data_IF_987231985536
#
_entry.id   IF_987231985536
#
_cell.length_a   1.000
_cell.length_b   1.000
_cell.length_c   1.000
_cell.angle_alpha   90.00
_cell.angle_beta   90.00
_cell.angle_gamma   90.00
#
_symmetry.space_group_name_H-M   'P 1'
#
loop_
_entity.id
_entity.type
_entity.pdbx_description
1 polymer ?
#
# COMPACT_ATOMS: atom_id res chain seq x y z
N UNK A 1 17.95 19.88 -5.39
CA UNK A 1 16.34 19.57 -5.57
C UNK A 1 16.01 17.97 -5.14
N UNK A 2 15.44 17.37 -4.10
CA UNK A 2 15.03 16.53 -3.92
C UNK A 2 14.07 15.99 -4.55
N UNK A 3 14.17 14.65 -6.19
CA UNK A 3 12.81 14.82 -6.04
C UNK A 3 11.82 14.02 -5.39
N UNK A 4 11.05 14.02 -4.69
CA UNK A 4 10.03 13.40 -3.82
C UNK A 4 9.33 12.42 -4.74
N UNK A 5 9.52 12.00 -5.85
CA UNK A 5 8.66 11.33 -6.36
C UNK A 5 9.79 9.66 -6.62
N UNK A 6 9.19 8.79 -5.56
CA UNK A 6 9.81 7.51 -5.62
C UNK A 6 9.10 6.43 -5.94
N UNK A 7 9.45 5.10 -6.53
CA UNK A 7 8.50 3.82 -6.88
C UNK A 7 7.41 4.18 -5.88
N UNK A 8 5.89 3.87 -6.05
CA UNK A 8 4.77 4.57 -5.33
C UNK A 8 4.52 4.96 -5.29
N UNK A 9 4.93 6.52 -5.56
CA UNK A 9 4.27 7.82 -5.51
C UNK A 9 2.86 8.04 -6.19
N UNK A 10 1.88 8.94 -5.61
CA UNK A 10 0.38 8.31 -6.03
C UNK A 10 0.68 9.78 -7.37
N UNK A 11 0.23 9.88 -8.22
CA UNK A 11 -0.48 11.18 -9.22
C UNK A 11 -1.75 11.00 -9.75
N UNK A 12 -1.96 12.04 -10.37
CA UNK A 12 -3.23 11.93 -11.43
C UNK A 12 -2.67 11.72 -12.65
N UNK A 13 -3.27 11.10 -13.69
CA UNK A 13 -2.34 11.07 -15.41
C UNK A 13 -3.60 11.95 -16.00
N UNK A 14 -2.58 13.05 -16.40
CA UNK A 14 -2.97 14.05 -17.35
C UNK A 14 -3.02 13.69 -18.97
N UNK A 15 -2.32 13.16 -19.27
CA UNK A 15 -2.29 12.70 -20.51
C UNK A 15 -0.81 11.11 -21.54
N UNK A 16 -1.46 10.97 -22.19
CA UNK A 16 -0.70 9.91 -22.63
C UNK A 16 -0.34 9.71 -24.33
N UNK A 17 0.74 9.89 -24.35
CA UNK A 17 1.34 10.13 -25.65
C UNK A 17 1.50 9.23 -26.48
N UNK A 18 0.84 8.78 -27.49
CA UNK A 18 1.10 7.37 -28.27
C UNK A 18 1.80 7.66 -29.40
N UNK A 19 2.42 6.29 -30.31
CA UNK A 19 2.74 6.41 -31.47
C UNK A 19 2.06 5.35 -32.10
N UNK A 20 1.86 5.41 -33.22
CA UNK A 20 0.96 4.43 -34.31
C UNK A 20 2.70 4.01 -34.72
N UNK A 21 2.20 2.47 -34.47
CA UNK A 21 3.49 1.43 -35.13
C UNK A 21 2.52 0.11 -36.22
N UNK A 22 3.38 -1.11 -36.91
CA UNK A 22 2.41 -1.44 -37.32
C UNK A 22 1.79 -2.44 -36.68
N UNK A 23 2.12 -2.56 -35.45
CA UNK A 23 1.69 -3.74 -34.82
C UNK A 23 -0.04 -3.15 -33.48
N UNK A 24 -0.02 -1.83 -33.61
CA UNK A 24 -0.68 -1.13 -32.83
C UNK A 24 -0.70 0.22 -32.39
N UNK A 25 -1.19 0.82 -31.10
CA UNK A 25 -0.62 1.76 -30.40
C UNK A 25 -0.02 1.26 -29.38
N UNK A 26 1.60 2.19 -29.93
CA UNK A 26 2.57 2.33 -28.72
C UNK A 26 2.37 3.80 -27.54
N UNK A 27 2.14 2.96 -26.12
CA UNK A 27 2.25 4.60 -25.46
C UNK A 27 3.88 4.96 -25.15
N UNK A 28 4.24 5.87 -25.63
CA UNK A 28 5.66 6.61 -25.53
C UNK A 28 5.75 7.81 -24.34
N UNK A 29 4.81 7.71 -23.72
CA UNK A 29 4.89 8.65 -22.58
C UNK A 29 3.78 9.38 -22.01
N UNK A 30 3.58 8.81 -20.54
CA UNK A 30 2.36 9.34 -19.45
C UNK A 30 2.64 10.49 -18.98
N UNK A 31 2.37 11.20 -18.57
CA UNK A 31 2.25 12.84 -18.21
C UNK A 31 1.37 12.55 -16.96
N UNK A 32 2.17 12.81 -15.74
CA UNK A 32 1.35 12.26 -14.42
C UNK A 32 1.60 13.68 -13.38
N UNK A 33 0.67 14.15 -12.64
CA UNK A 33 0.23 15.40 -11.74
C UNK A 33 0.77 14.46 -10.77
N UNK A 34 1.69 15.14 -10.03
CA UNK A 34 2.42 14.93 -8.45
C UNK A 34 2.07 16.42 -8.10
N UNK A 35 0.97 16.12 -7.37
CA UNK A 35 1.05 17.27 -6.39
C UNK A 35 2.56 17.69 -5.05
N UNK A 36 2.62 16.49 -4.84
CA UNK A 36 3.91 16.37 -3.49
C UNK A 36 5.26 16.61 -4.60
N UNK A 37 5.54 16.56 -5.47
CA UNK A 37 7.27 16.79 -6.03
C UNK A 37 7.84 18.24 -5.96
N UNK A 38 6.60 18.79 -5.96
CA UNK A 38 7.21 20.66 -6.15
C UNK A 38 8.20 20.33 -7.73
N UNK A 39 7.87 19.57 -8.43
CA UNK A 39 8.94 19.72 -9.43
C UNK A 39 8.21 20.98 -10.88
N UNK A 40 8.79 21.90 -11.54
CA UNK A 40 8.68 22.44 -12.29
C UNK A 40 9.72 22.24 -13.68
N UNK A 41 9.58 21.02 -14.91
CA UNK A 41 10.05 21.13 -15.83
C UNK A 41 9.69 22.06 -17.10
N UNK A 42 11.02 22.67 -17.72
CA UNK A 42 10.67 23.21 -18.82
C UNK A 42 9.50 22.55 -20.08
N UNK A 43 8.63 24.08 -20.11
CA UNK A 43 7.35 23.34 -21.11
C UNK A 43 6.19 22.44 -20.39
N UNK A 44 6.44 22.53 -19.19
CA UNK A 44 5.43 21.42 -18.66
C UNK A 44 4.75 22.01 -17.23
N UNK A 45 3.62 22.31 -17.14
CA UNK A 45 3.20 22.55 -15.75
C UNK A 45 3.59 22.17 -14.66
N UNK A 46 3.30 22.87 -13.68
CA UNK A 46 4.10 22.99 -12.35
C UNK A 46 3.65 21.23 -11.72
N UNK A 47 4.37 20.86 -10.90
CA UNK A 47 4.37 19.15 -10.09
C UNK A 47 3.77 17.94 -11.89
N UNK A 48 4.29 18.43 -12.83
CA UNK A 48 3.71 17.27 -14.18
C UNK A 48 4.93 16.94 -14.36
N UNK A 49 5.08 15.10 -14.26
CA UNK A 49 6.43 14.39 -14.35
C UNK A 49 6.28 14.05 -15.83
N UNK A 50 6.86 13.61 -16.91
CA UNK A 50 7.22 12.45 -17.77
C UNK A 50 7.40 11.36 -17.19
N UNK A 51 6.52 10.32 -17.58
CA UNK A 51 6.91 8.85 -17.66
C UNK A 51 7.14 8.36 -18.68
N UNK A 52 8.46 7.35 -18.73
CA UNK A 52 8.63 6.86 -20.00
C UNK A 52 8.50 5.02 -19.77
N UNK A 53 8.00 4.42 -20.83
CA UNK A 53 8.29 3.00 -20.47
C UNK A 53 9.30 2.26 -19.96
N UNK A 54 9.77 1.70 -19.48
CA UNK A 54 10.51 0.77 -18.66
C UNK A 54 10.48 -0.53 -19.31
N UNK A 55 11.49 -1.33 -19.89
CA UNK A 55 11.99 -2.51 -20.28
C UNK A 55 12.25 -3.48 -19.09
N UNK A 56 11.33 -4.55 -18.84
CA UNK A 56 11.55 -5.35 -17.98
C UNK A 56 12.04 -6.96 -18.41
N UNK A 57 12.74 -7.35 -18.00
CA UNK A 57 13.09 -9.18 -18.76
C UNK A 57 13.04 -10.04 -17.33
N UNK A 58 12.06 -10.91 -17.78
CA UNK A 58 11.84 -12.51 -16.56
C UNK A 58 11.62 -13.45 -17.27
N UNK A 59 12.22 -14.52 -16.43
CA UNK A 59 12.10 -15.52 -16.86
C UNK A 59 10.86 -16.35 -16.13
N UNK A 60 10.21 -16.74 -17.09
CA UNK A 60 8.64 -17.38 -17.41
C UNK A 60 8.97 -19.11 -17.04
N UNK A 61 8.46 -19.98 -16.13
CA UNK A 61 8.91 -21.29 -16.00
C UNK A 61 7.69 -22.19 -16.00
N UNK A 62 7.25 -22.45 -17.31
CA UNK A 62 5.96 -23.32 -17.40
C UNK A 62 6.08 -24.89 -17.04
N UNK A 63 7.01 -25.38 -16.61
CA UNK A 63 7.87 -26.76 -16.40
C UNK A 63 8.99 -26.79 -15.58
N UNK A 64 9.49 -27.73 -14.74
CA UNK A 64 10.82 -28.17 -14.39
C UNK A 64 11.41 -27.98 -15.19
N UNK A 65 11.32 -28.31 -16.50
CA UNK A 65 12.39 -28.66 -17.88
C UNK A 65 12.64 -27.40 -18.99
N UNK A 66 11.59 -26.27 -19.12
CA UNK A 66 11.39 -25.72 -19.53
C UNK A 66 11.21 -24.11 -18.71
N UNK A 67 12.22 -23.23 -19.15
CA UNK A 67 12.41 -21.81 -19.44
C UNK A 67 12.36 -20.92 -20.46
N UNK A 68 11.44 -19.82 -20.62
CA UNK A 68 11.41 -19.51 -21.14
C UNK A 68 11.27 -17.40 -20.95
N UNK A 69 12.02 -16.97 -21.67
CA UNK A 69 13.00 -15.49 -21.14
C UNK A 69 11.94 -14.27 -21.45
N UNK A 70 11.09 -13.46 -20.97
CA UNK A 70 10.61 -12.58 -21.74
C UNK A 70 10.45 -11.26 -21.05
N UNK A 71 10.69 -10.31 -22.43
CA UNK A 71 11.10 -9.20 -22.41
C UNK A 71 9.40 -8.87 -22.11
N UNK A 72 9.05 -7.50 -21.44
CA UNK A 72 8.09 -6.56 -21.76
C UNK A 72 8.68 -5.06 -21.21
N UNK A 73 7.96 -4.34 -22.41
CA UNK A 73 8.66 -3.06 -22.29
C UNK A 73 6.98 -1.98 -22.01
N UNK A 74 6.61 -1.11 -20.77
CA UNK A 74 5.41 -0.92 -20.60
C UNK A 74 5.80 0.25 -19.69
N UNK A 75 4.43 1.57 -19.36
CA UNK A 75 4.77 1.85 -18.85
C UNK A 75 4.40 2.01 -17.23
N UNK A 76 5.45 2.33 -15.99
CA UNK A 76 5.60 1.59 -15.09
C UNK A 76 4.44 2.48 -14.04
N UNK A 77 3.46 2.48 -14.74
CA UNK A 77 1.91 2.70 -14.02
C UNK A 77 0.92 1.78 -13.31
N UNK A 78 -0.03 1.68 -12.69
CA UNK A 78 -0.77 1.04 -12.24
C UNK A 78 -2.48 2.10 -12.01
N UNK A 79 -3.14 1.47 -11.99
CA UNK A 79 -4.96 1.91 -11.67
C UNK A 79 -4.29 2.12 -10.27
N UNK A 80 -4.29 3.28 -9.54
CA UNK A 80 -4.87 3.64 -8.18
C UNK A 80 -5.70 3.29 -7.43
N UNK A 81 -6.73 2.79 -8.27
CA UNK A 81 -8.36 2.72 -7.59
C UNK A 81 -8.53 1.25 -6.69
N UNK A 82 -7.30 0.93 -7.14
CA UNK A 82 -7.30 -0.64 -6.34
C UNK A 82 -6.41 -0.98 -6.01
N UNK A 83 -5.58 -1.17 -4.47
CA UNK A 83 -4.27 -1.64 -4.08
C UNK A 83 -4.75 -2.78 -3.17
N UNK A 84 -3.71 -3.29 -3.49
CA UNK A 84 -3.88 -5.00 -2.67
C UNK A 84 -3.17 -4.39 -1.21
N UNK A 85 -3.25 -4.69 -0.33
CA UNK A 85 -3.46 -4.64 1.25
C UNK A 85 -1.72 -4.28 1.10
N UNK A 86 -0.65 -4.60 0.73
CA UNK A 86 0.65 -4.38 0.90
C UNK A 86 0.88 -3.12 0.58
N UNK A 87 0.26 -2.90 -0.37
CA UNK A 87 0.51 -1.70 -1.16
C UNK A 87 -0.14 -0.17 -1.00
N UNK A 88 -1.20 -0.14 0.26
CA UNK A 88 -1.49 0.78 0.85
C UNK A 88 -0.85 1.17 2.55
N UNK A 89 0.21 -0.40 2.48
CA UNK A 89 0.75 0.40 4.21
C UNK A 89 1.36 1.37 4.11
N UNK A 90 0.46 2.43 4.79
CA UNK A 90 1.55 3.68 5.10
C UNK A 90 0.75 5.44 4.34
N UNK A 91 -0.38 4.14 3.45
CA UNK A 91 -1.00 5.42 2.40
C UNK A 91 -2.66 5.55 3.59
N UNK A 92 -2.80 6.98 3.84
CA UNK A 92 -4.31 7.39 4.61
C UNK A 92 -5.33 7.83 3.03
N UNK A 93 -6.02 6.98 2.33
CA UNK A 93 -7.07 7.05 1.67
C UNK A 93 -8.39 7.63 2.61
N UNK A 94 -9.18 8.74 1.82
CA UNK A 94 -9.94 9.52 2.18
C UNK A 94 -11.44 9.10 2.34
N UNK A 95 -11.09 7.94 1.30
CA UNK A 95 -12.25 6.98 1.23
C UNK A 95 -12.15 5.54 0.49
N UNK A 96 -12.53 4.31 1.42
CA UNK A 96 -11.99 3.30 0.98
C UNK A 96 -12.93 2.21 0.43
N UNK A 97 -12.50 1.41 -0.41
CA UNK A 97 -13.62 0.39 -0.92
C UNK A 97 -13.27 -1.14 -0.95
N UNK A 98 -13.64 -1.76 0.43
CA UNK A 98 -12.77 -3.05 0.78
C UNK A 98 -13.59 -4.19 -0.37
N UNK A 99 -12.85 -5.17 -0.75
CA UNK A 99 -13.27 -6.42 -1.07
C UNK A 99 -12.76 -7.57 -0.26
N UNK A 100 -13.59 -7.81 1.00
CA UNK A 100 -13.62 -8.97 2.07
C UNK A 100 -13.55 -10.38 1.27
N UNK A 101 -13.97 -10.46 -0.05
CA UNK A 101 -14.23 -11.79 0.19
C UNK A 101 -12.77 -12.14 -0.38
N UNK A 102 -12.12 -11.54 -0.87
CA UNK A 102 -10.84 -12.18 -1.10
C UNK A 102 -9.64 -11.85 -0.32
N UNK A 103 -9.67 -11.71 0.85
CA UNK A 103 -8.97 -11.60 2.31
C UNK A 103 -9.09 -12.76 2.55
N UNK A 104 -7.46 -13.57 2.62
CA UNK A 104 -7.23 -14.57 2.74
C UNK A 104 -7.67 -15.25 4.24
N UNK A 105 -7.74 -14.33 4.93
CA UNK A 105 -7.93 -14.56 6.62
C UNK A 105 -8.12 -13.20 7.55
N UNK A 106 -8.12 -13.52 8.47
CA UNK A 106 -8.54 -12.03 9.18
C UNK A 106 -7.68 -11.29 9.44
N UNK A 107 -6.15 -11.60 9.13
CA UNK A 107 -5.30 -10.89 9.58
C UNK A 107 -5.68 -9.72 7.88
N UNK A 108 -5.79 -9.90 6.67
CA UNK A 108 -5.60 -9.30 5.46
C UNK A 108 -6.82 -8.72 5.56
N UNK A 109 -7.76 -9.03 6.50
CA UNK A 109 -9.24 -8.02 6.63
C UNK A 109 -8.99 -7.10 7.46
N UNK A 110 -8.55 -7.51 8.56
CA UNK A 110 -8.15 -6.20 9.75
C UNK A 110 -7.38 -5.06 8.85
N UNK A 111 -6.20 -5.54 7.92
CA UNK A 111 -5.05 -4.48 7.01
C UNK A 111 -6.15 -3.51 6.53
N UNK A 112 -7.02 -4.58 5.63
CA UNK A 112 -7.63 -3.65 4.85
C UNK A 112 -8.76 -2.34 5.05
N UNK A 113 -9.69 -3.15 6.58
CA UNK A 113 -10.47 -2.32 7.23
C UNK A 113 -9.78 -1.31 8.36
N UNK A 114 -8.29 -1.46 8.48
CA UNK A 114 -7.50 -0.01 9.47
C UNK A 114 -6.97 0.65 8.06
N UNK A 115 -7.10 0.75 6.86
CA UNK A 115 -7.05 1.96 6.13
C UNK A 115 -7.73 2.81 5.70
N UNK A 116 -9.44 2.40 6.32
CA UNK A 116 -10.39 3.54 6.40
C UNK A 116 -10.05 4.27 7.74
N UNK A 117 -9.98 5.77 7.79
CA UNK A 117 -10.36 6.58 8.91
C UNK A 117 -11.34 6.35 9.71
N UNK A 118 -12.44 6.19 8.81
CA UNK A 118 -13.52 6.47 10.23
C UNK A 118 -14.51 5.11 8.95
N UNK A 119 -16.02 4.87 9.66
CA UNK A 119 -16.57 3.81 9.15
C UNK A 119 -17.31 4.01 7.48
N UNK A 120 -17.92 5.84 8.01
CA UNK A 120 -18.53 6.47 7.01
C UNK A 120 -18.30 6.62 5.34
N UNK A 121 -16.18 6.34 5.83
CA UNK A 121 -15.91 6.15 4.93
C UNK A 121 -15.13 5.25 4.28
N UNK A 122 -15.86 3.71 4.37
CA UNK A 122 -15.99 2.68 4.48
C UNK A 122 -17.06 2.18 3.42
N UNK A 123 -16.66 1.31 2.92
CA UNK A 123 -17.27 0.64 1.74
C UNK A 123 -16.94 -0.92 1.63
N UNK A 124 -17.83 -1.94 1.69
CA UNK A 124 -17.52 -3.49 1.56
C UNK A 124 -18.43 -3.68 0.13
N UNK A 125 -17.25 -4.14 -0.84
CA UNK A 125 -17.60 -3.96 -2.38
C UNK A 125 -18.98 -5.15 -2.55
N UNK A 126 -18.63 -6.36 -1.52
CA UNK A 126 -19.57 -7.32 -1.72
C UNK A 126 -19.87 -8.15 -0.44
N UNK A 127 -20.77 -8.41 -0.70
CA UNK A 127 -21.17 -9.57 0.32
C UNK A 127 -20.47 -10.38 0.74
N UNK A 128 -20.01 -10.69 2.32
CA UNK A 128 -18.91 -11.39 2.33
C UNK A 128 -19.15 -12.55 3.57
N UNK A 129 -18.86 -13.69 3.81
CA UNK A 129 -19.25 -14.87 5.40
C UNK A 129 -18.64 -14.00 6.27
N UNK A 130 -19.31 -13.94 7.08
CA UNK A 130 -18.70 -13.67 8.83
C UNK A 130 -17.66 -14.05 9.11
N UNK A 131 -17.49 -15.94 8.79
CA UNK A 131 -16.17 -16.60 8.89
C UNK A 131 -15.03 -16.39 8.58
N UNK A 132 -15.21 -14.94 7.54
CA UNK A 132 -14.02 -14.76 6.56
C UNK A 132 -13.05 -13.50 8.18
N UNK A 133 -14.19 -12.70 8.91
CA UNK A 133 -13.24 -11.73 9.75
C UNK A 133 -13.25 -12.70 11.04
N UNK A 134 -14.13 -13.27 11.82
CA UNK A 134 -14.33 -14.36 12.66
C UNK A 134 -13.37 -15.40 12.81
N UNK A 135 -12.46 -15.41 11.82
CA UNK A 135 -11.58 -16.74 11.86
C UNK A 135 -10.49 -16.60 13.22
N UNK A 136 -10.33 -17.71 13.03
CA UNK A 136 -8.70 -17.86 14.13
C UNK A 136 -7.66 -16.87 13.59
N UNK A 137 -7.52 -16.13 14.68
CA UNK A 137 -6.03 -15.43 14.30
C UNK A 137 -4.76 -16.80 14.35
N UNK A 138 -3.54 -16.29 13.56
CA UNK A 138 -2.60 -17.19 13.42
C UNK A 138 -1.91 -17.55 14.76
N UNK A 139 -1.74 -18.74 14.79
CA UNK A 139 -0.74 -18.77 16.09
C UNK A 139 0.38 -18.38 16.71
N UNK A 140 1.60 -18.15 15.92
CA UNK A 140 2.62 -16.85 15.95
C UNK A 140 1.84 -15.37 16.46
N UNK A 141 1.12 -15.18 15.46
CA UNK A 141 0.25 -14.01 15.69
C UNK A 141 -0.11 -13.67 17.56
N UNK A 142 -1.04 -14.70 18.10
CA UNK A 142 -1.32 -14.94 19.01
C UNK A 142 -0.42 -14.88 20.12
N UNK A 143 0.46 -15.75 19.67
CA UNK A 143 1.72 -15.76 20.79
C UNK A 143 2.36 -14.49 21.10
N UNK A 144 2.16 -13.96 19.85
CA UNK A 144 3.03 -12.28 19.97
C UNK A 144 2.03 -11.51 21.09
N UNK A 145 1.03 -11.29 20.56
CA UNK A 145 -0.35 -10.19 20.80
C UNK A 145 -0.11 -10.99 22.76
N UNK A 146 0.19 -12.32 22.98
CA UNK A 146 0.26 -12.53 24.60
C UNK A 146 1.22 -12.21 25.22
N UNK A 147 2.90 -11.93 23.95
CA UNK A 147 4.21 -11.32 24.79
C UNK A 147 3.70 -9.90 24.73
N UNK A 148 3.41 -9.46 24.20
CA UNK A 148 3.46 -7.94 24.20
C UNK A 148 2.31 -7.29 25.05
N UNK A 149 0.95 -7.87 25.94
CA UNK A 149 0.68 -7.91 26.75
C UNK A 149 1.07 -8.06 28.12
N UNK A 150 1.67 -9.30 28.18
CA UNK A 150 2.38 -9.35 29.29
C UNK A 150 3.36 -7.94 29.33
N UNK A 151 4.52 -7.19 28.42
CA UNK A 151 5.18 -6.36 28.46
C UNK A 151 4.34 -5.26 28.95
N UNK A 152 3.54 -4.85 28.60
CA UNK A 152 2.54 -3.92 28.97
C UNK A 152 2.19 -3.93 30.34
N UNK A 153 1.86 -4.80 30.77
CA UNK A 153 1.76 -4.78 32.04
C UNK A 153 3.32 -4.86 33.10
N UNK A 154 4.07 -5.30 32.46
CA UNK A 154 5.39 -5.06 33.10
C UNK A 154 5.81 -3.39 33.34
N UNK A 155 5.43 -2.92 31.99
CA UNK A 155 5.78 -1.78 32.16
C UNK A 155 4.70 -0.61 32.84
N UNK A 156 3.90 -0.97 32.86
CA UNK A 156 3.09 -0.28 33.87
C UNK A 156 2.87 -0.55 35.07
N UNK A 157 3.30 -1.70 35.45
CA UNK A 157 3.39 -2.10 36.93
C UNK A 157 4.92 -1.40 36.90
N UNK A 158 5.80 -0.75 36.34
CA UNK A 158 6.93 0.07 36.43
C UNK A 158 6.89 0.77 36.75
N UNK A 159 6.07 1.74 36.17
CA UNK A 159 5.67 3.05 35.91
C UNK A 159 5.07 3.47 37.21
N UNK A 160 3.85 2.66 37.72
CA UNK A 160 3.10 3.06 38.78
C UNK A 160 4.14 3.01 39.87
N UNK A 161 4.99 1.77 39.93
CA UNK A 161 5.98 1.94 41.46
C UNK A 161 7.16 2.64 41.58
N UNK A 162 7.49 3.50 40.29
CA UNK A 162 8.42 4.64 40.11
C UNK A 162 7.77 5.76 40.94
N UNK A 163 6.70 6.06 40.36
CA UNK A 163 5.95 6.80 40.85
C UNK A 163 5.24 7.12 42.64
N UNK A 164 5.27 6.10 42.81
CA UNK A 164 4.65 5.48 44.43
C UNK A 164 6.43 5.62 45.18
N UNK A 165 7.31 5.41 44.63
CA UNK A 165 8.69 6.27 45.46
C UNK A 165 9.12 7.44 45.00
N UNK A 166 8.34 7.90 44.08
CA UNK A 166 8.92 9.53 43.83
C UNK A 166 7.76 10.49 44.73
N UNK A 167 7.21 9.90 45.66
CA UNK A 167 6.18 10.99 46.33
C UNK A 167 6.83 11.54 47.71
N UNK A 168 7.21 13.17 47.70
CA UNK A 168 7.63 13.22 49.00
C UNK A 168 7.06 13.10 50.49
N UNK A 169 7.55 12.81 51.05
CA UNK A 169 6.77 12.64 52.50
C UNK A 169 6.14 13.54 53.10
N UNK A 170 5.17 13.74 53.10
CA UNK A 170 4.72 15.01 53.62
C UNK A 170 4.54 15.23 54.95
N UNK A 171 5.74 15.98 55.25
CA UNK A 171 6.20 16.86 56.78
C UNK A 171 4.94 17.55 57.07
#
# INVERSE_FOLDING_TARGET
MESKIVNGTAGTLTDVVYKDTPEGREAVCAYVKVPSSHIALEGLPQSVVPIFPRSVQFTYRPSRVRSVRVSRSQLPLVPAWAFTDYKVQGASLSRVVVDLTSARGIQNAYVMLSRAPSLRKLGVFRWFSSHRIFSRLQEDLRTELSRLAHLDYETHQWFINRNISNKPSKS
#
